data_IF_629957998674
#
_entry.id   IF_629957998674
#
_cell.length_a   1.000
_cell.length_b   1.000
_cell.length_c   1.000
_cell.angle_alpha   90.00
_cell.angle_beta   90.00
_cell.angle_gamma   90.00
#
_symmetry.space_group_name_H-M   'P 1'
#
loop_
_entity.id
_entity.type
_entity.pdbx_description
1 polymer ?
#
# COMPACT_ATOMS: atom_id res chain seq x y z
N UNK A 1 2.97 6.39 -9.61
CA UNK A 1 2.67 7.38 -8.61
C UNK A 1 4.19 7.02 -7.80
N UNK A 2 4.94 7.56 -7.39
CA UNK A 2 6.34 6.87 -7.17
C UNK A 2 6.62 8.26 -5.90
N UNK A 3 6.34 7.82 -4.47
CA UNK A 3 6.46 8.97 -3.14
C UNK A 3 7.75 8.33 -2.32
N UNK A 4 8.72 7.39 -2.93
CA UNK A 4 9.36 6.00 -2.16
C UNK A 4 10.67 7.26 -1.79
N UNK A 5 10.93 6.99 -0.16
CA UNK A 5 12.12 7.65 0.05
C UNK A 5 11.70 9.22 0.37
N UNK A 6 10.48 9.75 -0.01
CA UNK A 6 10.40 11.00 0.42
C UNK A 6 9.66 10.86 1.99
N UNK A 7 10.18 11.55 2.84
CA UNK A 7 10.10 11.06 4.39
C UNK A 7 9.40 12.38 5.09
N UNK A 8 9.05 13.75 3.96
CA UNK A 8 7.86 14.25 4.41
C UNK A 8 6.29 14.00 3.71
N UNK A 9 6.43 13.06 3.35
CA UNK A 9 4.74 12.66 3.18
C UNK A 9 4.03 11.73 4.14
N UNK A 10 2.90 11.97 4.17
CA UNK A 10 2.31 12.49 5.45
C UNK A 10 1.28 11.30 5.27
N UNK A 11 0.18 10.53 6.19
CA UNK A 11 -1.20 10.02 6.02
C UNK A 11 -2.28 10.74 5.39
N UNK A 12 -1.89 12.50 5.69
CA UNK A 12 -2.70 13.32 4.48
C UNK A 12 -2.45 13.68 3.29
N UNK A 13 -1.39 13.54 3.05
CA UNK A 13 -1.23 13.56 1.60
C UNK A 13 -1.46 12.03 1.08
N UNK A 14 -1.18 11.11 1.49
CA UNK A 14 -2.11 9.77 0.71
C UNK A 14 -3.54 9.88 0.70
N UNK A 15 -4.32 10.27 2.04
CA UNK A 15 -5.44 10.38 1.47
C UNK A 15 -5.86 11.72 0.45
N UNK A 16 -5.12 12.82 -0.20
CA UNK A 16 -5.56 13.53 -1.27
C UNK A 16 -5.17 12.48 -2.49
N UNK A 17 -3.92 12.13 -2.63
CA UNK A 17 -3.64 10.68 -3.07
C UNK A 17 -5.39 9.87 -3.77
N UNK A 18 -5.44 9.37 -2.57
CA UNK A 18 -6.83 8.87 -2.45
C UNK A 18 -7.97 9.56 -2.90
N UNK A 19 -8.33 10.12 -2.62
CA UNK A 19 -9.02 11.37 -2.89
C UNK A 19 -9.43 11.79 -4.46
N UNK A 20 -8.32 11.86 -5.05
CA UNK A 20 -7.95 12.61 -6.05
C UNK A 20 -7.68 11.90 -7.44
N UNK A 21 -7.06 10.66 -6.91
CA UNK A 21 -6.55 9.99 -7.87
C UNK A 21 -6.81 8.52 -8.02
N UNK A 22 -8.36 8.34 -8.25
CA UNK A 22 -9.46 7.17 -8.56
C UNK A 22 -8.39 5.91 -9.56
N UNK A 23 -8.38 6.78 -10.76
CA UNK A 23 -8.10 6.29 -11.63
C UNK A 23 -6.21 5.55 -11.52
N UNK A 24 -5.51 5.69 -10.64
CA UNK A 24 -4.04 5.53 -10.13
C UNK A 24 -4.13 4.06 -10.13
N UNK A 25 -3.36 3.43 -11.00
CA UNK A 25 -2.35 2.18 -11.73
C UNK A 25 -1.43 1.96 -10.87
N UNK A 26 -0.79 2.89 -10.53
CA UNK A 26 0.74 2.19 -9.95
C UNK A 26 1.11 3.07 -8.80
N UNK A 27 1.62 2.39 -7.63
CA UNK A 27 1.72 3.34 -6.40
C UNK A 27 2.80 2.83 -5.35
N UNK A 28 4.08 3.51 -5.43
CA UNK A 28 5.14 2.97 -4.88
C UNK A 28 5.32 4.17 -3.48
N UNK A 29 4.74 3.50 -2.57
CA UNK A 29 5.67 4.44 -1.31
C UNK A 29 6.49 3.71 -0.34
N UNK A 30 7.38 3.12 -0.64
CA UNK A 30 8.32 2.26 -0.22
C UNK A 30 9.37 3.66 0.66
N UNK A 31 10.08 3.04 2.03
CA UNK A 31 10.41 3.20 2.61
C UNK A 31 10.09 4.55 3.30
N UNK A 32 8.68 4.80 3.48
CA UNK A 32 8.34 5.84 4.15
C UNK A 32 7.52 4.97 5.54
N UNK A 33 8.28 5.42 6.25
CA UNK A 33 8.35 5.15 7.80
C UNK A 33 7.42 5.73 8.48
N UNK A 34 7.05 6.90 8.15
CA UNK A 34 6.17 7.93 8.78
C UNK A 34 4.74 7.96 8.93
N UNK A 35 4.26 6.73 7.44
CA UNK A 35 3.23 6.35 7.51
C UNK A 35 2.81 5.59 7.86
N UNK A 36 1.39 5.90 8.25
CA UNK A 36 0.84 4.44 9.58
C UNK A 36 -0.86 3.88 8.29
N UNK A 37 -1.21 2.77 9.57
CA UNK A 37 -2.13 1.98 8.40
C UNK A 37 -3.59 2.71 8.04
N UNK A 38 -3.54 4.09 8.65
CA UNK A 38 -4.39 4.83 8.31
C UNK A 38 -4.39 5.12 6.77
N UNK A 39 -3.29 5.37 6.01
CA UNK A 39 -3.06 5.36 4.77
C UNK A 39 -3.19 4.03 4.02
N UNK A 40 -3.53 3.63 4.23
CA UNK A 40 -3.78 1.74 3.74
C UNK A 40 -5.26 2.05 3.69
N UNK A 41 -5.97 2.56 4.41
CA UNK A 41 -7.13 2.65 4.52
C UNK A 41 -7.63 3.83 3.50
N UNK A 42 -6.86 4.80 3.22
CA UNK A 42 -7.28 5.92 2.18
C UNK A 42 -7.27 5.43 0.97
N UNK A 43 -6.18 4.21 0.11
CA UNK A 43 -5.46 4.14 -0.92
C UNK A 43 -7.17 2.76 -1.09
N UNK A 44 -7.43 2.39 -0.22
CA UNK A 44 -8.38 1.12 -0.19
C UNK A 44 -9.98 2.24 -0.86
N UNK A 45 -9.99 3.00 -0.54
CA UNK A 45 -11.39 3.95 0.04
C UNK A 45 -11.15 4.34 -2.47
N UNK A 46 -10.20 4.93 -2.12
CA UNK A 46 -9.61 5.83 -3.47
C UNK A 46 -9.05 5.45 -4.60
N UNK A 47 -7.94 4.74 -4.85
CA UNK A 47 -7.75 4.16 -5.68
C UNK A 47 -7.86 2.62 -5.87
N UNK A 48 -8.85 2.51 -6.66
CA UNK A 48 -9.72 1.59 -6.64
C UNK A 48 -9.79 0.89 -8.29
N UNK A 49 -8.30 1.27 -8.94
CA UNK A 49 -7.64 0.72 -10.38
C UNK A 49 -6.05 0.50 -9.93
N UNK A 50 -5.76 0.38 -8.89
CA UNK A 50 -4.74 -0.14 -8.39
C UNK A 50 -4.12 -1.36 -8.88
N UNK A 51 -3.21 -1.66 -9.64
CA UNK A 51 -2.85 -2.89 -10.14
C UNK A 51 -1.14 -3.37 -9.66
N UNK A 52 -0.58 -2.27 -9.44
CA UNK A 52 1.11 -2.43 -8.92
C UNK A 52 1.21 -1.25 -8.32
N UNK A 53 1.47 -2.44 -6.64
CA UNK A 53 1.72 -1.60 -5.59
C UNK A 53 2.89 -1.91 -4.53
N UNK A 54 4.11 -0.74 -4.69
CA UNK A 54 5.06 -1.23 -3.36
C UNK A 54 5.19 -0.31 -2.16
N UNK A 55 4.77 -1.50 -1.30
CA UNK A 55 4.76 -0.97 0.51
C UNK A 55 5.83 -1.76 1.21
N UNK A 56 7.29 -2.30 0.17
CA UNK A 56 8.28 -2.11 0.36
C UNK A 56 8.68 -1.23 1.75
N UNK A 57 9.83 -2.03 2.60
CA UNK A 57 10.50 -1.03 4.15
C UNK A 57 9.10 -0.17 4.66
N UNK A 58 7.99 -0.14 4.83
CA UNK A 58 7.03 1.12 5.40
C UNK A 58 6.71 0.09 6.96
N UNK A 59 5.94 0.55 7.67
CA UNK A 59 5.62 0.28 9.22
C UNK A 59 4.10 -0.20 9.06
N UNK A 60 3.50 -0.40 7.93
CA UNK A 60 2.08 -1.00 8.11
C UNK A 60 2.47 -2.64 8.84
N UNK A 61 0.87 -2.55 9.64
CA UNK A 61 0.42 -4.02 10.35
C UNK A 61 0.30 -5.29 9.06
N UNK A 62 0.31 -6.12 9.62
CA UNK A 62 -0.03 -7.62 8.45
C UNK A 62 -1.36 -7.28 8.74
N UNK A 63 -2.20 -6.86 9.21
CA UNK A 63 -3.60 -6.26 9.26
C UNK A 63 -4.24 -5.46 8.66
N UNK A 64 -3.42 -4.25 8.20
CA UNK A 64 -3.47 -3.23 7.23
C UNK A 64 -3.27 -3.81 5.49
N UNK A 65 -2.05 -4.70 5.34
CA UNK A 65 -1.85 -5.57 4.45
C UNK A 65 -3.14 -6.27 4.00
N UNK A 66 -3.35 -7.05 5.17
CA UNK A 66 -4.39 -7.91 4.66
C UNK A 66 -5.46 -7.00 4.38
N UNK A 67 -6.35 -6.23 4.78
CA UNK A 67 -7.19 -5.63 4.67
C UNK A 67 -6.97 -4.91 3.31
N UNK A 68 -6.16 -4.18 2.49
CA UNK A 68 -5.58 -3.79 1.57
C UNK A 68 -5.84 -5.40 0.02
N UNK A 69 -5.39 -6.52 0.89
CA UNK A 69 -5.02 -7.47 -0.08
C UNK A 69 -6.66 -8.11 -0.28
N UNK A 70 -7.40 -8.04 1.18
CA UNK A 70 -9.30 -8.53 0.26
C UNK A 70 -9.20 -7.51 -0.12
N UNK A 71 -9.31 -6.49 0.10
CA UNK A 71 -10.64 -5.31 -1.08
C UNK A 71 -9.97 -5.31 -2.29
N UNK A 72 -8.23 -5.28 -2.50
CA UNK A 72 -7.62 -4.57 -3.55
C UNK A 72 -7.15 -5.92 -4.12
N UNK A 73 -6.65 -6.68 -3.95
CA UNK A 73 -5.90 -8.22 -4.21
C UNK A 73 -6.07 -8.99 -5.58
N UNK A 74 -7.29 -8.57 -5.80
CA UNK A 74 -7.96 -9.09 -6.84
C UNK A 74 -7.35 -8.56 -7.92
N UNK A 75 -7.35 -7.25 -8.14
CA UNK A 75 -6.76 -6.38 -9.30
C UNK A 75 -5.17 -6.29 -9.40
N UNK A 76 -4.30 -6.83 -8.30
CA UNK A 76 -2.94 -6.38 -8.82
C UNK A 76 -2.42 -7.42 -9.46
N UNK A 77 -1.28 -7.23 -10.10
CA UNK A 77 -0.55 -7.62 -11.20
C UNK A 77 0.71 -7.77 -10.68
N UNK A 78 1.33 -7.03 -9.59
CA UNK A 78 2.35 -6.27 -9.18
C UNK A 78 2.14 -5.86 -7.35
N UNK A 79 2.64 -6.95 -6.48
CA UNK A 79 2.51 -6.53 -4.78
C UNK A 79 4.33 -7.08 -4.66
N UNK A 80 4.82 -5.81 -3.87
CA UNK A 80 6.21 -5.70 -3.21
C UNK A 80 6.46 -5.40 -2.00
N UNK A 81 6.45 -6.29 -1.49
CA UNK A 81 6.29 -6.19 0.34
C UNK A 81 7.71 -6.44 1.23
N UNK A 82 8.94 -6.14 0.26
CA UNK A 82 10.00 -6.45 0.95
C UNK A 82 10.67 -5.77 2.42
N UNK A 83 10.95 -6.50 2.99
CA UNK A 83 10.97 -5.85 4.40
C UNK A 83 9.82 -5.41 5.57
N UNK A 84 8.59 -5.35 5.00
CA UNK A 84 7.62 -4.78 5.82
C UNK A 84 7.55 -5.85 7.48
N UNK A 85 7.83 -5.28 8.25
CA UNK A 85 7.95 -5.77 9.42
C UNK A 85 6.76 -6.92 9.80
N UNK A 86 7.75 -7.97 9.93
CA UNK A 86 6.97 -9.67 10.46
C UNK A 86 5.79 -9.92 9.50
N UNK A 87 6.02 -9.96 8.25
CA UNK A 87 4.57 -10.97 7.70
C UNK A 87 4.50 -12.13 7.80
N UNK A 88 5.22 -12.76 8.77
CA UNK A 88 4.99 -14.24 9.30
C UNK A 88 3.89 -14.55 9.84
N UNK A 89 3.58 -15.14 9.04
CA UNK A 89 2.57 -16.93 9.35
C UNK A 89 0.80 -16.70 8.48
N UNK A 90 0.82 -15.81 7.40
CA UNK A 90 -0.68 -15.65 6.85
C UNK A 90 -0.81 -15.76 5.38
N UNK A 91 0.66 -15.25 5.01
CA UNK A 91 0.43 -15.38 3.35
C UNK A 91 0.86 -16.90 2.70
N UNK A 92 0.45 -18.16 2.74
CA UNK A 92 0.57 -19.72 2.60
C UNK A 92 -0.36 -19.50 1.18
N UNK A 93 0.29 -19.63 0.46
CA UNK A 93 -0.91 -20.03 -0.98
C UNK A 93 -1.46 -18.72 -2.08
N UNK A 94 -0.54 -17.34 -2.59
CA UNK A 94 -0.23 -17.12 -3.91
C UNK A 94 0.73 -16.68 -4.10
N UNK A 95 1.65 -17.27 -5.15
CA UNK A 95 2.71 -16.16 -5.85
C UNK A 95 1.68 -15.27 -6.39
N UNK A 96 2.02 -14.12 -5.72
CA UNK A 96 2.22 -12.85 -6.18
C UNK A 96 3.59 -12.43 -6.20
#
# INVERSE_FOLDING_TARGET
LSLASCNEVTDQAIWTVGRYCPNLEALDISELYNLTDKSVEFIIDGCRSLNSVNLSKTRFSDVAVAAFLEVCGGSLNQLCLNNVRDVSFFTTQKSY
#
